data_IF_381925420478
#
_entry.id   IF_381925420478
#
_cell.length_a   1.000
_cell.length_b   1.000
_cell.length_c   1.000
_cell.angle_alpha   90.00
_cell.angle_beta   90.00
_cell.angle_gamma   90.00
#
_symmetry.space_group_name_H-M   'P 1'
#
loop_
_entity.id
_entity.type
_entity.pdbx_description
1 polymer ?
#
# COMPACT_ATOMS: atom_id res chain seq x y z
N UNK A 1 1.82 -22.03 4.40
CA UNK A 1 0.44 -21.37 4.08
C UNK A 1 0.22 -21.26 2.68
N UNK A 2 -0.96 -21.34 1.65
CA UNK A 2 -0.83 -21.57 0.38
C UNK A 2 -1.81 -19.38 0.39
N UNK A 3 -2.03 -18.63 0.18
CA UNK A 3 -1.85 -17.33 -0.44
C UNK A 3 -2.32 -16.76 -1.29
N UNK A 4 -3.55 -16.47 -1.98
CA UNK A 4 -3.63 -15.27 -2.93
C UNK A 4 -2.94 -13.97 -2.48
N UNK A 5 -2.35 -13.23 -3.26
CA UNK A 5 -1.94 -11.86 -3.23
C UNK A 5 -2.12 -11.30 -4.21
N UNK A 6 -3.21 -10.11 -4.68
CA UNK A 6 -3.24 -9.22 -5.20
C UNK A 6 -2.75 -8.19 -5.58
N UNK A 7 -2.45 -7.50 -6.61
CA UNK A 7 -1.50 -6.66 -6.72
C UNK A 7 0.27 -6.97 -6.44
N UNK A 8 0.68 -7.94 -6.26
CA UNK A 8 1.81 -8.49 -5.96
C UNK A 8 3.06 -7.58 -6.81
N UNK A 9 2.97 -7.19 -7.85
CA UNK A 9 3.60 -6.25 -8.72
C UNK A 9 3.53 -5.06 -8.07
N UNK A 10 2.67 -4.21 -7.18
CA UNK A 10 2.48 -3.13 -6.50
C UNK A 10 3.90 -2.76 -5.76
N UNK A 11 4.32 -2.36 -4.82
CA UNK A 11 4.78 -1.76 -3.83
C UNK A 11 4.97 -2.25 -3.00
N UNK A 12 3.61 -2.74 -2.20
CA UNK A 12 3.70 -3.49 -1.08
C UNK A 12 3.16 -4.79 -0.91
N UNK A 13 2.58 -5.31 -2.30
CA UNK A 13 2.02 -6.65 -2.59
C UNK A 13 3.45 -7.33 -2.86
N UNK A 14 4.55 -6.11 -3.58
CA UNK A 14 6.19 -7.06 -3.86
C UNK A 14 6.27 -7.26 -2.44
N UNK A 15 7.08 -6.70 -1.49
CA UNK A 15 7.53 -6.97 -0.25
C UNK A 15 6.68 -7.95 0.64
N UNK A 16 5.36 -7.46 0.44
CA UNK A 16 4.80 -8.78 1.32
C UNK A 16 4.94 -10.26 0.72
N UNK A 17 4.86 -10.13 -0.34
CA UNK A 17 4.95 -11.39 -1.50
C UNK A 17 6.68 -11.72 -1.49
N UNK A 18 7.68 -10.95 -1.10
CA UNK A 18 8.89 -11.79 -0.98
C UNK A 18 8.83 -11.99 0.21
N UNK A 19 8.18 -11.38 1.52
CA UNK A 19 8.86 -11.73 2.95
C UNK A 19 8.31 -13.07 3.45
N UNK A 20 6.90 -13.16 2.38
CA UNK A 20 6.34 -14.78 2.76
C UNK A 20 6.55 -15.64 2.06
N UNK A 21 7.31 -15.39 1.22
CA UNK A 21 7.96 -16.60 0.01
C UNK A 21 9.13 -16.75 1.35
N UNK A 22 9.80 -15.91 1.33
CA UNK A 22 11.38 -15.99 2.61
C UNK A 22 10.56 -17.23 4.03
N UNK A 23 9.52 -16.64 4.14
CA UNK A 23 9.14 -17.46 5.15
C UNK A 23 8.89 -18.81 4.78
N UNK A 24 9.07 -19.51 3.68
CA UNK A 24 8.14 -20.23 2.76
C UNK A 24 6.69 -20.71 2.95
N UNK A 25 5.87 -19.81 2.68
CA UNK A 25 4.83 -19.70 2.36
C UNK A 25 4.63 -20.03 0.94
N UNK A 26 3.17 -20.40 0.01
CA UNK A 26 3.05 -20.60 -1.22
C UNK A 26 2.15 -19.30 -1.73
N UNK A 27 2.56 -18.62 -3.15
CA UNK A 27 1.41 -17.04 -3.10
C UNK A 27 0.93 -17.65 -4.74
N UNK A 28 0.23 -17.47 -4.42
CA UNK A 28 -0.43 -17.84 -5.99
C UNK A 28 -0.46 -15.56 -6.43
N UNK A 29 0.09 -15.10 -7.11
CA UNK A 29 0.61 -13.43 -6.90
C UNK A 29 -0.60 -13.13 -8.26
N UNK A 30 -1.78 -12.16 -8.11
CA UNK A 30 -2.65 -11.35 -9.30
C UNK A 30 -1.55 -9.83 -9.66
N UNK A 31 -1.19 -9.60 -10.60
CA UNK A 31 -1.36 -8.24 -10.93
C UNK A 31 -1.84 -8.17 -12.41
N UNK A 32 -2.58 -6.92 -12.89
CA UNK A 32 -3.32 -6.82 -14.58
C UNK A 32 -2.13 -5.76 -15.04
N UNK A 33 -0.86 -5.34 -14.21
CA UNK A 33 0.47 -4.45 -14.99
C UNK A 33 -0.28 -3.36 -16.07
N UNK A 34 -1.17 -3.06 -15.44
CA UNK A 34 -1.80 -1.47 -15.90
C UNK A 34 -0.87 -0.40 -15.87
N UNK A 35 -0.83 0.45 -16.67
CA UNK A 35 0.54 1.25 -17.02
C UNK A 35 0.09 2.99 -16.51
N UNK A 36 -0.44 2.47 -15.14
CA UNK A 36 -0.65 4.06 -14.57
C UNK A 36 0.41 4.44 -14.04
N UNK A 37 1.92 3.81 -13.86
CA UNK A 37 3.11 3.98 -13.65
C UNK A 37 4.19 3.18 -14.48
N UNK A 38 5.57 3.31 -14.69
CA UNK A 38 6.51 2.43 -15.50
C UNK A 38 6.08 0.61 -15.34
N UNK A 39 5.63 0.26 -16.16
CA UNK A 39 5.10 -1.16 -16.18
C UNK A 39 6.72 -2.00 -15.95
N UNK A 40 8.02 -1.23 -16.70
CA UNK A 40 8.95 -2.02 -16.43
C UNK A 40 9.22 -2.41 -14.64
N UNK A 41 9.45 -1.65 -14.15
CA UNK A 41 9.20 -1.90 -12.53
C UNK A 41 8.69 -2.72 -12.07
N UNK A 42 7.18 -2.85 -12.47
CA UNK A 42 6.35 -4.04 -12.19
C UNK A 42 7.05 -5.49 -12.65
N UNK A 43 7.44 -5.67 -13.63
CA UNK A 43 8.28 -6.78 -14.23
C UNK A 43 9.01 -6.71 -14.07
N UNK A 44 9.81 -5.79 -13.27
CA UNK A 44 10.90 -6.41 -12.15
C UNK A 44 11.09 -6.93 -11.14
N UNK A 45 9.59 -6.58 -10.12
CA UNK A 45 9.21 -7.06 -9.24
C UNK A 45 8.86 -8.32 -9.20
N UNK A 46 8.00 -8.72 -10.12
CA UNK A 46 8.00 -10.20 -10.82
C UNK A 46 9.29 -10.73 -11.10
N UNK A 47 9.98 -10.68 -11.62
CA UNK A 47 11.20 -11.02 -12.22
C UNK A 47 12.21 -11.57 -10.77
N UNK A 48 12.18 -10.40 -9.86
CA UNK A 48 12.89 -10.42 -8.52
C UNK A 48 11.90 -11.30 -7.62
N UNK A 49 10.85 -11.66 -7.51
CA UNK A 49 10.14 -12.85 -6.69
C UNK A 49 10.25 -13.83 -7.76
N UNK A 50 10.06 -14.63 -8.71
CA UNK A 50 10.84 -15.67 -9.24
C UNK A 50 11.74 -16.38 -9.19
N UNK A 51 13.11 -15.51 -8.96
CA UNK A 51 14.50 -15.40 -8.65
C UNK A 51 14.68 -15.71 -7.03
N UNK A 52 13.61 -15.80 -6.39
CA UNK A 52 14.31 -15.95 -5.23
C UNK A 52 14.74 -17.38 -4.81
N UNK A 53 15.34 -17.59 -4.02
CA UNK A 53 15.70 -19.31 -3.93
C UNK A 53 14.81 -19.89 -2.90
N UNK A 54 13.88 -19.94 -3.58
CA UNK A 54 12.87 -20.70 -3.10
C UNK A 54 12.20 -21.50 -4.16
N UNK A 55 11.46 -22.40 -3.61
CA UNK A 55 10.84 -23.67 -4.51
C UNK A 55 10.33 -23.06 -5.61
N UNK A 56 10.10 -23.40 -6.73
CA UNK A 56 9.30 -22.76 -7.89
C UNK A 56 8.05 -23.00 -8.06
N UNK A 57 7.57 -23.88 -7.48
CA UNK A 57 6.07 -23.83 -7.19
C UNK A 57 5.77 -22.90 -6.44
N UNK A 58 6.35 -22.52 -5.40
CA UNK A 58 6.20 -21.33 -4.14
C UNK A 58 5.63 -20.21 -4.73
N UNK A 59 5.85 -19.49 -6.09
CA UNK A 59 5.41 -18.89 -6.50
C UNK A 59 4.74 -18.35 -8.04
N UNK A 60 3.35 -18.16 -8.07
CA UNK A 60 2.94 -18.40 -9.55
C UNK A 60 2.22 -17.09 -9.28
N UNK A 61 2.91 -16.38 -10.58
CA UNK A 61 2.23 -15.47 -11.18
C UNK A 61 1.22 -15.32 -12.38
N UNK A 62 0.19 -14.79 -12.05
CA UNK A 62 -1.31 -14.92 -13.00
C UNK A 62 -1.68 -13.66 -13.35
N UNK A 63 -1.54 -12.90 -14.52
CA UNK A 63 -1.84 -11.66 -14.62
C UNK A 63 -3.10 -11.67 -15.37
N UNK A 64 -4.29 -11.16 -14.14
CA UNK A 64 -5.38 -10.98 -13.89
C UNK A 64 -6.09 -9.77 -13.35
N UNK A 65 -7.18 -8.96 -14.47
CA UNK A 65 -7.47 -8.14 -13.61
C UNK A 65 -8.92 -8.14 -12.50
N UNK A 66 -8.55 -8.03 -11.62
CA UNK A 66 -9.97 -8.35 -10.58
C UNK A 66 -11.06 -7.68 -10.32
N UNK A 67 -11.16 -6.85 -11.46
CA UNK A 67 -12.97 -6.40 -12.28
C UNK A 67 -13.16 -7.01 -12.99
N UNK A 68 -12.29 -8.24 -13.50
CA UNK A 68 -13.10 -9.23 -14.32
C UNK A 68 -13.17 -10.28 -13.86
N UNK A 69 -14.53 -10.64 -13.56
CA UNK A 69 -14.89 -11.31 -12.05
C UNK A 69 -15.01 -12.90 -13.17
N UNK A 70 -15.26 -13.30 -14.35
CA UNK A 70 -15.74 -14.45 -14.99
C UNK A 70 -14.31 -14.93 -14.91
N UNK A 71 -12.73 -14.39 -15.24
CA UNK A 71 -11.66 -14.41 -15.52
C UNK A 71 -11.26 -15.57 -13.95
N UNK A 72 -11.69 -14.31 -13.04
CA UNK A 72 -11.30 -14.45 -11.42
C UNK A 72 -11.43 -16.01 -10.96
N UNK A 73 -12.97 -16.26 -11.14
CA UNK A 73 -13.90 -17.08 -10.68
C UNK A 73 -12.94 -18.61 -11.61
N UNK A 74 -12.86 -18.61 -12.79
CA UNK A 74 -12.78 -19.54 -13.45
C UNK A 74 -11.07 -20.00 -13.09
N UNK A 75 -10.29 -18.91 -13.00
CA UNK A 75 -8.53 -19.36 -12.84
C UNK A 75 -8.36 -19.63 -11.01
N UNK A 76 -9.34 -19.58 -10.19
CA UNK A 76 -8.65 -19.19 -9.00
C UNK A 76 -10.11 -19.84 -7.75
N UNK A 77 -11.44 -20.24 -8.73
CA UNK A 77 -12.64 -20.50 -7.61
C UNK A 77 -12.72 -21.88 -7.51
N UNK A 78 -11.61 -22.64 -7.73
CA UNK A 78 -11.25 -23.98 -7.41
C UNK A 78 -10.41 -24.20 -6.41
N UNK A 79 -9.67 -23.22 -6.02
CA UNK A 79 -8.51 -23.41 -5.50
C UNK A 79 -8.75 -23.15 -3.85
N UNK A 80 -7.61 -23.70 -2.83
CA UNK A 80 -8.43 -23.49 -1.39
C UNK A 80 -6.95 -22.52 -1.26
N UNK A 81 -7.70 -21.50 -0.44
CA UNK A 81 -6.44 -20.74 0.20
C UNK A 81 -6.69 -20.45 1.58
N UNK A 82 -5.62 -20.22 2.10
CA UNK A 82 -5.16 -20.02 3.82
C UNK A 82 -6.23 -18.42 4.32
N UNK A 83 -5.66 -17.40 3.46
CA UNK A 83 -5.96 -16.86 3.36
C UNK A 83 -5.57 -15.73 1.99
N UNK A 84 -7.01 -14.94 1.44
CA UNK A 84 -6.50 -13.64 0.68
C UNK A 84 -6.04 -12.57 1.14
N UNK A 85 -5.12 -12.11 0.46
CA UNK A 85 -4.67 -10.35 0.67
C UNK A 85 -4.84 -9.68 -0.81
N UNK A 86 -5.98 -8.49 -0.55
CA UNK A 86 -5.96 -7.76 -1.63
C UNK A 86 -5.35 -6.48 -1.62
N UNK A 87 -4.40 -6.65 -2.11
CA UNK A 87 -3.54 -5.25 -2.18
C UNK A 87 -3.81 -4.57 -3.66
N UNK A 88 -3.96 -5.24 -4.58
CA UNK A 88 -5.03 -4.35 -5.85
C UNK A 88 -5.47 -3.40 -5.73
N UNK A 89 -5.24 -2.36 -6.38
CA UNK A 89 -5.75 -1.22 -6.39
C UNK A 89 -5.64 0.02 -7.48
N UNK A 90 -6.67 0.98 -7.78
CA UNK A 90 -6.07 1.85 -8.42
C UNK A 90 -6.11 2.84 -7.38
N UNK A 91 -4.69 3.21 -7.30
CA UNK A 91 -3.92 4.44 -6.19
C UNK A 91 -3.83 5.86 -6.76
N UNK A 92 -3.75 6.68 -5.44
CA UNK A 92 -3.44 8.19 -6.52
C UNK A 92 -4.87 8.88 -5.91
N UNK A 93 -4.62 9.75 -5.16
CA UNK A 93 -5.70 10.94 -4.79
C UNK A 93 -6.04 11.64 -5.76
N UNK A 94 -5.07 12.64 -6.77
CA UNK A 94 -5.37 13.60 -7.87
C UNK A 94 -5.68 12.78 -8.50
N UNK A 95 -5.59 11.31 -9.14
CA UNK A 95 -5.72 10.74 -10.14
C UNK A 95 -7.32 10.23 -10.41
N UNK A 96 -7.98 10.24 -8.87
CA UNK A 96 -8.94 9.61 -8.94
C UNK A 96 -10.16 11.07 -9.24
N UNK A 97 -9.92 12.26 -9.31
CA UNK A 97 -10.47 13.27 -9.99
C UNK A 97 -10.72 13.51 -11.12
N UNK A 98 -9.88 12.58 -11.87
CA UNK A 98 -9.96 13.12 -13.12
C UNK A 98 -10.15 11.69 -13.83
N UNK A 99 -10.08 10.57 -13.17
CA UNK A 99 -10.63 9.68 -13.65
C UNK A 99 -11.28 8.57 -12.52
N UNK A 100 -12.43 9.04 -12.64
CA UNK A 100 -12.83 8.23 -11.50
C UNK A 100 -13.72 7.26 -11.65
N UNK A 101 -14.07 6.69 -12.99
CA UNK A 101 -14.65 4.97 -13.88
C UNK A 101 -13.22 4.08 -13.37
N UNK A 102 -11.78 4.14 -13.44
CA UNK A 102 -11.20 3.63 -12.92
C UNK A 102 -10.98 3.30 -11.38
N UNK A 103 -11.58 4.10 -10.43
CA UNK A 103 -11.44 3.63 -9.29
C UNK A 103 -12.57 2.96 -8.92
N UNK A 104 -13.71 3.24 -9.62
CA UNK A 104 -14.73 2.65 -9.60
C UNK A 104 -14.61 0.88 -9.92
N UNK A 105 -14.23 0.69 -10.99
CA UNK A 105 -13.91 -0.25 -11.85
C UNK A 105 -13.30 -1.45 -10.72
N UNK A 106 -11.90 -0.58 -10.56
CA UNK A 106 -11.05 -1.59 -9.54
C UNK A 106 -11.45 -1.36 -8.20
N UNK A 107 -11.63 -0.25 -7.29
CA UNK A 107 -11.58 -0.39 -6.12
C UNK A 107 -12.94 -0.31 -5.21
N UNK A 108 -14.21 -0.84 -6.14
CA UNK A 108 -15.20 -0.99 -5.54
C UNK A 108 -15.93 -2.30 -6.21
N UNK A 109 -16.34 -2.40 -7.89
CA UNK A 109 -16.18 -3.82 -8.73
C UNK A 109 -15.33 -4.77 -8.49
N UNK A 110 -13.76 -4.45 -8.80
CA UNK A 110 -12.81 -5.27 -8.27
C UNK A 110 -12.97 -5.66 -7.30
N UNK A 111 -13.19 -4.86 -6.03
CA UNK A 111 -13.09 -5.14 -4.45
C UNK A 111 -14.40 -6.77 -4.14
N UNK A 112 -15.71 -5.96 -4.28
CA UNK A 112 -16.76 -7.08 -4.60
C UNK A 112 -15.90 -8.34 -4.92
N UNK A 113 -15.55 -8.17 -6.50
CA UNK A 113 -15.39 -9.86 -6.86
C UNK A 113 -14.30 -10.55 -5.95
N UNK A 114 -13.31 -10.30 -5.55
CA UNK A 114 -12.72 -10.27 -4.14
C UNK A 114 -13.37 -11.04 -3.45
N UNK A 115 -14.46 -10.16 -2.83
CA UNK A 115 -15.61 -10.62 -1.64
C UNK A 115 -16.28 -12.12 -2.21
N UNK A 116 -16.49 -11.87 -2.94
CA UNK A 116 -17.10 -13.04 -3.58
C UNK A 116 -16.60 -14.42 -3.67
N UNK A 117 -14.85 -14.40 -4.59
CA UNK A 117 -14.32 -14.86 -4.46
C UNK A 117 -13.91 -15.36 -3.05
N UNK A 118 -13.69 -14.88 -2.18
CA UNK A 118 -13.73 -15.29 -1.15
C UNK A 118 -14.32 -16.06 -0.20
N UNK A 119 -15.80 -15.97 -0.69
CA UNK A 119 -16.87 -16.61 -0.25
C UNK A 119 -17.28 -17.90 -0.92
N UNK A 120 -16.71 -18.07 -2.30
CA UNK A 120 -16.90 -19.30 -3.14
C UNK A 120 -15.36 -20.08 -2.77
N UNK A 121 -14.40 -19.64 -2.19
CA UNK A 121 -13.49 -20.29 -1.85
C UNK A 121 -13.71 -21.09 -0.68
N UNK A 122 -14.49 -20.38 0.23
CA UNK A 122 -14.84 -20.97 1.86
C UNK A 122 -12.96 -20.18 2.49
N UNK A 123 -12.47 -19.36 1.71
CA UNK A 123 -11.52 -18.46 2.52
C UNK A 123 -11.34 -18.10 4.13
N UNK A 124 -11.20 -18.66 5.01
CA UNK A 124 -11.36 -18.02 6.29
C UNK A 124 -10.76 -16.55 6.59
N UNK A 125 -9.93 -16.12 6.12
CA UNK A 125 -9.21 -14.80 6.53
C UNK A 125 -8.92 -13.79 5.05
N UNK A 126 -9.48 -12.78 4.91
CA UNK A 126 -9.36 -11.89 3.49
C UNK A 126 -8.61 -10.55 4.45
N UNK A 127 -7.31 -10.26 4.29
CA UNK A 127 -6.40 -9.00 4.37
C UNK A 127 -7.22 -8.04 2.78
N UNK A 128 -7.20 -6.71 3.58
CA UNK A 128 -7.64 -5.57 2.53
C UNK A 128 -6.75 -4.47 2.61
N UNK A 129 -6.32 -3.69 1.46
CA UNK A 129 -5.61 -2.32 1.52
C UNK A 129 -7.22 -1.42 1.59
N UNK A 130 -7.02 -0.35 2.73
CA UNK A 130 -7.44 0.45 2.97
C UNK A 130 -6.44 1.95 3.01
N UNK A 131 -6.62 3.26 3.44
CA UNK A 131 -6.23 4.38 3.11
C UNK A 131 -6.67 5.21 4.04
N UNK A 132 -5.31 5.59 4.89
CA UNK A 132 -5.14 7.34 5.85
C UNK A 132 -6.29 8.42 5.73
N UNK A 133 -6.67 8.55 3.86
CA UNK A 133 -7.55 9.01 3.16
C UNK A 133 -8.88 9.10 3.94
N UNK A 134 -9.37 8.24 4.21
CA UNK A 134 -10.76 7.91 4.64
C UNK A 134 -10.98 8.98 5.49
N UNK A 135 -10.35 9.73 6.67
CA UNK A 135 -10.43 9.99 7.68
C UNK A 135 -10.38 12.11 6.94
N UNK A 136 -10.39 12.01 5.46
CA UNK A 136 -10.58 13.61 5.55
C UNK A 136 -9.77 14.26 6.18
N UNK A 137 -10.57 15.62 6.13
CA UNK A 137 -9.60 16.80 6.92
C UNK A 137 -10.01 16.78 8.29
N UNK A 138 -10.17 15.88 8.97
CA UNK A 138 -10.10 15.88 10.56
C UNK A 138 -8.88 16.51 10.90
N UNK A 139 -9.10 17.12 12.04
CA UNK A 139 -8.33 18.37 12.57
C UNK A 139 -7.38 17.42 13.85
N UNK A 140 -7.83 17.14 14.63
CA UNK A 140 -7.68 16.23 15.61
C UNK A 140 -6.18 14.71 15.48
N UNK A 141 -5.55 15.27 16.38
CA UNK A 141 -4.25 13.94 15.75
C UNK A 141 -4.20 14.29 16.83
N UNK A 142 -3.49 12.32 17.17
CA UNK A 142 -3.59 11.14 16.06
C UNK A 142 -5.13 10.69 15.45
N UNK A 143 -4.59 10.02 14.30
CA UNK A 143 -5.78 9.69 13.63
C UNK A 143 -6.37 8.38 14.05
N UNK A 144 -7.26 8.04 14.48
CA UNK A 144 -7.86 6.51 15.52
C UNK A 144 -8.90 6.07 14.91
N UNK A 145 -8.78 5.18 15.09
CA UNK A 145 -9.76 4.15 13.95
C UNK A 145 -11.02 3.84 14.18
N UNK A 146 -11.68 4.69 15.35
CA UNK A 146 -12.82 4.85 15.55
C UNK A 146 -13.43 6.18 15.44
N UNK A 147 -12.11 7.53 14.76
CA UNK A 147 -12.61 8.45 14.41
C UNK A 147 -13.97 8.41 13.21
N UNK A 148 -14.49 9.63 12.90
CA UNK A 148 -15.49 9.62 12.01
C UNK A 148 -14.54 9.86 10.46
N UNK A 149 -14.95 9.22 9.86
CA UNK A 149 -14.19 9.01 8.37
C UNK A 149 -15.33 10.04 7.54
N UNK A 150 -14.76 11.35 7.13
CA UNK A 150 -15.61 11.61 6.26
C UNK A 150 -14.43 11.85 4.82
N UNK A 151 -14.37 10.98 3.47
CA UNK A 151 -13.23 11.13 2.72
C UNK A 151 -13.47 12.43 1.39
N UNK A 152 -12.81 12.93 1.45
CA UNK A 152 -13.07 14.02 0.51
C UNK A 152 -12.69 13.80 -0.98
N UNK A 153 -12.05 12.70 -1.49
CA UNK A 153 -11.62 12.46 -2.43
C UNK A 153 -12.14 11.31 -2.80
N UNK A 154 -12.72 11.22 -4.53
CA UNK A 154 -13.20 9.90 -4.65
C UNK A 154 -12.35 8.29 -4.34
N UNK A 155 -11.32 8.20 -4.54
CA UNK A 155 -10.55 7.48 -3.96
C UNK A 155 -10.56 6.98 -2.64
N UNK A 156 -10.57 7.84 -1.72
CA UNK A 156 -10.50 7.56 -0.22
C UNK A 156 -12.23 6.92 0.21
N UNK A 157 -13.40 7.55 -0.79
CA UNK A 157 -15.20 7.06 -0.59
C UNK A 157 -15.09 5.48 -1.18
N UNK A 158 -14.15 5.03 -2.33
CA UNK A 158 -13.65 3.96 -2.58
C UNK A 158 -13.63 3.15 -1.62
N UNK A 159 -11.91 3.40 -0.76
CA UNK A 159 -11.82 3.01 0.23
C UNK A 159 -12.81 2.57 1.28
N UNK A 160 -13.35 3.07 1.63
CA UNK A 160 -14.08 3.46 2.92
C UNK A 160 -15.58 2.80 2.51
N UNK A 161 -15.55 2.47 1.22
CA UNK A 161 -16.83 1.61 0.77
C UNK A 161 -16.13 0.23 1.34
N UNK A 162 -15.03 -0.13 0.93
CA UNK A 162 -14.65 -1.58 1.01
C UNK A 162 -15.10 -2.12 2.61
N UNK A 163 -14.28 -1.13 3.47
CA UNK A 163 -14.15 -1.52 4.85
C UNK A 163 -15.87 -1.58 4.93
N UNK A 164 -16.76 -0.97 4.37
CA UNK A 164 -18.15 -1.15 4.85
C UNK A 164 -18.78 -2.62 4.12
N UNK A 165 -18.21 -2.94 2.81
CA UNK A 165 -18.57 -4.02 2.29
C UNK A 165 -17.70 -5.38 3.15
N UNK A 166 -16.26 -5.63 3.66
CA UNK A 166 -15.91 -6.48 4.18
C UNK A 166 -16.34 -6.60 5.38
N UNK A 167 -16.72 -5.51 6.09
CA UNK A 167 -17.89 -5.76 7.74
C UNK A 167 -19.19 -6.69 6.92
N UNK A 168 -19.81 -6.17 6.19
CA UNK A 168 -21.45 -6.77 5.72
C UNK A 168 -21.02 -8.74 5.58
N UNK A 169 -19.85 -8.59 4.39
CA UNK A 169 -19.35 -10.35 4.21
C UNK A 169 -19.11 -11.20 5.44
N UNK A 170 -18.04 -10.30 6.36
CA UNK A 170 -18.00 -10.69 7.66
C UNK A 170 -19.37 -11.52 8.68
N UNK A 171 -20.04 -10.70 8.53
CA UNK A 171 -20.77 -11.11 9.44
C UNK A 171 -22.02 -11.98 8.80
N UNK A 172 -22.35 -11.85 7.35
CA UNK A 172 -23.35 -12.64 6.99
C UNK A 172 -22.50 -13.95 6.60
N UNK A 173 -20.92 -14.05 6.38
CA UNK A 173 -20.50 -15.64 5.54
C UNK A 173 -19.54 -15.87 6.72
N UNK A 174 -19.52 -15.58 7.53
CA UNK A 174 -18.24 -15.85 9.05
C UNK A 174 -17.02 -15.71 8.46
N UNK A 175 -16.56 -14.79 6.89
CA UNK A 175 -15.22 -14.31 6.61
C UNK A 175 -14.17 -13.63 7.59
N UNK A 176 -13.27 -14.08 8.25
CA UNK A 176 -12.58 -13.22 9.29
C UNK A 176 -11.77 -12.04 8.14
N UNK A 177 -12.35 -10.79 8.35
CA UNK A 177 -11.74 -9.60 7.60
C UNK A 177 -10.44 -8.63 8.27
N UNK A 178 -9.51 -8.10 7.60
CA UNK A 178 -8.63 -7.17 8.41
C UNK A 178 -8.40 -6.24 7.18
N UNK A 179 -8.98 -4.82 7.21
CA UNK A 179 -8.48 -3.78 6.84
C UNK A 179 -7.42 -3.22 7.77
N UNK A 180 -6.84 -2.53 6.51
CA UNK A 180 -5.35 -1.59 6.60
C UNK A 180 -5.50 -0.43 6.44
N UNK A 181 -5.41 0.66 7.08
CA UNK A 181 -5.22 2.48 6.73
C UNK A 181 -3.99 2.45 6.58
N UNK A 182 -3.44 2.27 5.71
CA UNK A 182 -2.14 2.22 5.27
C UNK A 182 -1.95 3.94 5.13
N UNK A 183 -0.45 4.72 6.44
CA UNK A 183 -0.65 5.59 5.80
C UNK A 183 0.97 6.06 4.89
N UNK A 184 1.65 7.21 4.95
CA UNK A 184 2.62 7.03 3.86
C UNK A 184 3.49 5.98 3.62
N UNK A 185 3.18 5.14 3.06
CA UNK A 185 4.34 3.96 2.75
C UNK A 185 5.79 4.56 2.02
N UNK A 186 6.62 4.11 2.16
CA UNK A 186 8.11 4.40 1.81
C UNK A 186 9.19 3.33 1.51
N UNK A 187 9.91 3.86 0.42
CA UNK A 187 11.26 2.24 0.51
C UNK A 187 11.71 1.83 -0.66
N UNK A 188 12.48 1.41 -0.35
CA UNK A 188 13.05 0.68 -2.07
C UNK A 188 11.64 -0.06 -3.21
N UNK A 189 12.13 0.48 -4.24
CA UNK A 189 11.23 -0.62 -5.26
C UNK A 189 9.97 0.30 -4.87
N UNK A 190 9.78 1.68 -4.39
CA UNK A 190 8.49 2.75 -3.93
C UNK A 190 7.90 2.89 -5.63
N UNK A 191 6.78 3.57 -5.35
CA UNK A 191 5.76 3.95 -6.30
C UNK A 191 6.61 5.60 -6.91
N UNK A 192 6.66 5.57 -8.06
CA UNK A 192 6.77 6.44 -9.33
C UNK A 192 5.94 7.77 -8.83
N UNK A 193 4.82 7.32 -8.92
CA UNK A 193 4.17 8.71 -8.39
C UNK A 193 3.80 9.17 -6.90
N UNK A 194 5.11 9.12 -5.98
CA UNK A 194 4.93 9.94 -4.89
C UNK A 194 6.20 10.30 -4.60
N UNK A 195 6.24 11.27 -3.83
CA UNK A 195 7.10 13.02 -3.72
C UNK A 195 8.61 12.15 -3.48
N UNK A 196 8.76 11.41 -2.35
CA UNK A 196 10.29 10.68 -2.43
C UNK A 196 10.82 10.55 -3.73
N UNK A 197 10.43 9.58 -4.66
CA UNK A 197 10.77 9.30 -5.93
C UNK A 197 10.55 10.08 -7.32
N UNK A 198 9.58 11.51 -6.73
CA UNK A 198 9.99 12.53 -8.08
C UNK A 198 10.62 13.23 -7.97
N UNK A 199 10.99 13.26 -6.10
CA UNK A 199 11.89 14.42 -5.66
C UNK A 199 12.93 13.73 -5.84
N UNK A 200 13.78 12.38 -5.72
CA UNK A 200 15.20 11.55 -5.95
C UNK A 200 15.35 11.85 -7.86
N UNK A 201 14.19 11.83 -8.31
CA UNK A 201 14.38 11.51 -9.84
C UNK A 201 14.78 12.88 -10.42
N UNK A 202 14.01 14.27 -9.83
CA UNK A 202 14.86 16.27 -10.25
C UNK A 202 15.84 15.57 -9.51
N UNK A 203 16.18 15.27 -8.83
CA UNK A 203 17.53 15.93 -7.99
C UNK A 203 18.44 14.99 -8.54
N UNK A 204 18.68 14.21 -9.13
CA UNK A 204 19.61 13.08 -9.80
C UNK A 204 20.01 13.43 -11.14
N UNK A 205 18.99 14.49 -11.74
CA UNK A 205 18.59 14.88 -13.06
C UNK A 205 18.84 16.50 -12.94
N UNK A 206 19.18 17.18 -11.90
CA UNK A 206 19.97 18.46 -11.53
C UNK A 206 18.47 19.42 -11.92
N UNK A 207 17.12 19.26 -11.98
CA UNK A 207 15.93 19.46 -12.03
C UNK A 207 15.50 20.01 -10.96
N UNK A 208 14.75 21.23 -10.57
CA UNK A 208 14.15 21.67 -9.53
C UNK A 208 12.68 20.80 -8.87
N UNK A 209 12.84 20.73 -7.89
CA UNK A 209 11.59 19.75 -6.93
C UNK A 209 10.50 20.56 -6.58
N UNK A 210 9.37 19.99 -6.77
CA UNK A 210 8.15 20.80 -6.20
C UNK A 210 7.69 20.88 -5.32
N UNK A 211 7.52 21.71 -4.43
CA UNK A 211 7.52 22.13 -3.04
C UNK A 211 6.03 22.53 -2.58
N UNK A 212 5.30 21.88 -2.68
CA UNK A 212 3.69 22.91 -2.48
C UNK A 212 3.28 22.82 -1.24
N UNK A 213 2.45 23.58 -1.05
CA UNK A 213 2.05 24.51 0.16
C UNK A 213 3.23 25.00 0.85
N UNK A 214 4.28 25.38 0.02
CA UNK A 214 5.22 25.72 0.76
C UNK A 214 6.24 25.22 1.53
N UNK A 215 5.88 24.33 1.56
CA UNK A 215 6.95 23.01 2.57
C UNK A 215 5.62 23.13 3.92
N UNK A 216 5.25 23.29 3.68
CA UNK A 216 4.31 23.46 5.25
C UNK A 216 3.31 22.17 5.53
N UNK A 217 3.72 21.06 4.80
CA UNK A 217 3.25 19.96 5.10
C UNK A 217 4.01 18.75 6.32
N UNK A 218 3.01 17.74 6.98
CA UNK A 218 3.51 16.65 7.98
C UNK A 218 3.17 15.45 7.20
N UNK A 219 3.90 14.44 7.76
CA UNK A 219 3.62 13.62 7.04
C UNK A 219 4.14 12.22 7.79
N UNK A 220 2.87 11.00 8.31
CA UNK A 220 3.48 9.84 9.12
C UNK A 220 3.80 9.15 8.39
N UNK A 221 5.39 9.45 8.00
CA UNK A 221 6.01 8.17 6.48
C UNK A 221 6.68 7.05 7.27
N UNK A 222 5.95 5.90 7.13
CA UNK A 222 6.59 4.82 7.37
C UNK A 222 7.35 3.75 6.51
N UNK A 223 7.98 3.03 6.63
CA UNK A 223 9.36 2.20 6.42
C UNK A 223 8.50 0.73 5.56
N UNK A 224 8.49 0.72 4.67
CA UNK A 224 7.76 -0.46 3.94
C UNK A 224 7.93 -1.92 4.56
N UNK A 225 8.90 -1.98 4.97
CA UNK A 225 9.14 -3.41 5.98
C UNK A 225 8.65 -2.88 7.49
N UNK A 226 8.64 -1.90 7.95
CA UNK A 226 7.59 -1.91 9.49
C UNK A 226 6.11 -2.44 8.33
N UNK A 227 5.58 -1.82 7.69
CA UNK A 227 4.51 -2.12 7.16
C UNK A 227 3.87 -3.87 6.69
N UNK A 228 5.25 -3.96 6.03
CA UNK A 228 4.84 -5.43 6.08
C UNK A 228 4.91 -6.34 6.90
N UNK A 229 5.66 -6.22 8.32
CA UNK A 229 5.53 -6.46 9.64
C UNK A 229 3.77 -6.75 10.36
N UNK A 230 3.55 -5.50 9.62
CA UNK A 230 1.92 -5.35 10.65
C UNK A 230 1.12 -6.24 9.59
N UNK A 231 0.96 -6.77 8.54
CA UNK A 231 0.43 -6.93 7.72
C UNK A 231 0.67 -8.73 7.94
N UNK A 232 2.14 -9.27 7.87
CA UNK A 232 2.62 -10.39 8.11
C UNK A 232 1.93 -10.74 9.40
N UNK A 233 1.97 -10.03 10.13
CA UNK A 233 1.33 -10.63 11.58
C UNK A 233 0.12 -10.46 11.51
N UNK A 234 -0.81 -9.85 10.70
CA UNK A 234 -2.09 -10.23 10.80
C UNK A 234 -2.35 -11.63 10.12
N UNK A 235 -1.69 -11.94 8.92
CA UNK A 235 -2.07 -13.03 8.59
C UNK A 235 -1.34 -14.33 9.49
N UNK A 236 -0.45 -13.72 10.41
CA UNK A 236 -0.37 -15.76 11.18
C UNK A 236 -0.58 -15.62 13.06
N UNK A 237 -0.67 -14.57 13.02
CA UNK A 237 -1.40 -14.55 14.52
C UNK A 237 -2.57 -15.12 14.75
N UNK A 238 -2.70 -15.71 15.26
CA UNK A 238 -4.40 -16.00 15.97
C UNK A 238 -5.05 -14.65 17.07
N UNK A 239 -5.89 -14.29 16.18
CA UNK A 239 -6.84 -13.32 16.90
C UNK A 239 -8.15 -13.49 17.40
N UNK A 240 -8.66 -12.49 17.82
CA UNK A 240 -10.26 -13.00 18.27
C UNK A 240 -11.40 -12.53 17.32
N UNK A 241 -11.04 -11.20 16.80
CA UNK A 241 -11.82 -10.35 15.85
C UNK A 241 -12.92 -11.26 15.12
N UNK A 242 -13.28 -10.83 14.07
CA UNK A 242 -14.40 -11.26 13.28
C UNK A 242 -13.89 -10.11 12.48
N UNK A 243 -13.96 -9.06 12.09
CA UNK A 243 -13.94 -7.68 11.03
C UNK A 243 -13.30 -6.57 12.48
N UNK A 244 -12.19 -6.37 11.51
CA UNK A 244 -11.20 -4.74 11.92
C UNK A 244 -10.53 -4.24 11.04
N UNK A 245 -10.70 -2.81 11.60
CA UNK A 245 -9.73 -1.95 10.97
C UNK A 245 -8.55 -1.56 11.83
N UNK A 246 -7.20 -1.43 11.33
CA UNK A 246 -6.08 -0.95 11.53
C UNK A 246 -5.38 0.27 11.12
N UNK A 247 -5.03 1.40 11.69
CA UNK A 247 -3.95 2.04 11.19
C UNK A 247 -2.59 1.62 10.96
N UNK A 248 -2.05 1.37 10.19
CA UNK A 248 -0.60 1.00 9.61
C UNK A 248 0.32 2.76 9.59
N UNK A 249 0.95 2.71 10.14
CA UNK A 249 2.15 4.24 10.12
C UNK A 249 3.19 3.91 11.18
N UNK A 250 3.73 4.70 11.21
CA UNK A 250 5.15 5.02 12.11
C UNK A 250 4.62 5.42 13.46
N UNK A 251 3.34 6.38 13.89
CA UNK A 251 3.07 7.49 15.13
C UNK A 251 3.49 8.39 15.24
N UNK A 252 4.83 8.76 14.21
CA UNK A 252 5.51 10.29 14.28
C UNK A 252 5.54 10.60 12.82
N UNK A 253 5.14 11.92 13.08
CA UNK A 253 4.79 12.92 11.55
C UNK A 253 6.38 13.53 11.70
N UNK A 254 6.13 13.77 10.07
CA UNK A 254 7.93 14.33 9.59
C UNK A 254 7.28 15.62 8.80
N UNK A 255 7.97 16.66 9.00
CA UNK A 255 8.22 18.12 7.99
C UNK A 255 8.50 17.24 6.60
N UNK A 256 7.77 17.92 5.57
CA UNK A 256 8.54 18.31 4.21
C UNK A 256 9.94 18.50 3.86
N UNK A 257 9.86 19.79 4.51
CA UNK A 257 11.24 19.98 4.24
C UNK A 257 12.22 19.48 5.31
N UNK A 258 11.69 18.74 6.14
CA UNK A 258 12.81 17.87 7.00
C UNK A 258 13.40 16.27 6.05
N UNK A 259 12.51 15.92 4.98
CA UNK A 259 12.54 15.06 3.84
C UNK A 259 13.27 15.45 3.00
N UNK A 260 13.41 16.82 2.77
CA UNK A 260 14.14 17.31 1.70
C UNK A 260 15.20 17.54 1.94
N UNK A 261 15.63 18.13 2.93
CA UNK A 261 17.44 18.07 3.85
C UNK A 261 17.45 16.85 4.01
N UNK A 262 17.35 15.40 3.99
CA UNK A 262 17.62 14.22 4.11
C UNK A 262 17.97 13.90 3.08
N UNK A 263 17.31 14.00 1.91
CA UNK A 263 17.80 13.79 0.48
C UNK A 263 19.10 14.24 0.35
N UNK A 264 18.73 15.69 0.48
CA UNK A 264 20.26 16.64 -0.04
C UNK A 264 21.25 15.59 0.43
N UNK A 265 21.35 15.39 1.65
CA UNK A 265 21.96 14.78 2.73
C UNK A 265 22.68 13.73 1.67
N UNK A 266 21.83 12.91 1.93
CA UNK A 266 22.16 10.98 0.96
C UNK A 266 22.40 11.59 -0.71
N UNK A 267 22.32 12.24 -1.12
CA UNK A 267 22.66 12.83 -2.59
C UNK A 267 23.89 13.31 -2.92
N UNK A 268 23.89 14.11 -1.89
CA UNK A 268 25.56 15.18 -1.67
C UNK A 268 25.21 16.17 -2.68
N UNK A 269 23.95 16.50 -2.95
CA UNK A 269 23.92 17.68 -4.19
C UNK A 269 22.57 18.95 -3.44
N UNK A 270 23.49 20.16 -4.29
CA UNK A 270 22.57 21.28 -3.97
C UNK A 270 20.90 20.57 -5.14
N UNK A 271 20.15 21.12 -4.04
CA UNK A 271 18.59 21.11 -4.62
C UNK A 271 18.46 22.30 -4.60
N UNK A 272 17.55 22.56 -6.14
CA UNK A 272 16.94 23.66 -6.81
C UNK A 272 15.29 23.43 -6.28
N UNK A 273 14.49 23.86 -5.37
CA UNK A 273 12.78 24.45 -5.15
C UNK A 273 12.41 25.25 -5.65
N UNK A 274 10.78 24.65 -6.68
CA UNK A 274 9.94 25.58 -6.84
C UNK A 274 8.73 25.54 -5.58
N UNK A 275 8.64 26.65 -4.49
CA UNK A 275 7.54 26.08 -4.21
C UNK A 275 5.75 26.67 -5.03
N UNK A 276 5.18 25.97 -4.62
CA UNK A 276 3.88 25.56 -5.23
C UNK A 276 3.03 25.98 -4.13
N UNK A 277 1.75 26.43 -4.50
CA UNK A 277 0.41 26.69 -3.61
C UNK A 277 -0.38 25.17 -3.30
N UNK A 278 -1.23 24.93 -2.25
CA UNK A 278 -1.68 24.13 -1.60
C UNK A 278 -2.37 23.85 -2.60
N UNK A 279 -2.53 22.25 -2.83
CA UNK A 279 -2.74 21.58 -3.90
C UNK A 279 -4.70 21.21 -3.30
N UNK A 280 -5.62 21.05 -4.13
CA UNK A 280 -6.80 20.97 -3.84
C UNK A 280 -6.64 19.22 -3.42
N UNK A 281 -7.70 18.69 -2.54
CA UNK A 281 -7.84 17.23 -2.42
C UNK A 281 -6.56 16.67 -1.34
N UNK A 282 -5.11 17.48 -0.89
CA UNK A 282 -4.12 17.09 0.03
C UNK A 282 -4.49 17.44 1.27
N UNK A 283 -4.41 16.38 2.32
CA UNK A 283 -4.15 16.43 3.61
C UNK A 283 -3.10 17.48 4.28
N UNK A 284 -3.34 18.31 5.09
CA UNK A 284 -2.06 18.96 5.15
C UNK A 284 -1.31 18.57 6.31
N UNK A 285 -1.65 17.87 7.73
CA UNK A 285 -0.73 16.77 8.49
C UNK A 285 -1.86 15.46 8.79
N UNK A 286 -0.89 14.49 8.94
CA UNK A 286 -1.40 13.29 9.10
C UNK A 286 -0.13 12.76 10.49
N UNK A 287 -0.51 12.09 11.20
CA UNK A 287 -0.02 10.94 12.19
C UNK A 287 -1.40 9.98 12.60
N UNK A 288 -0.69 8.73 12.87
CA UNK A 288 -1.61 7.65 13.21
C UNK A 288 -1.29 7.38 14.88
N UNK A 289 -2.49 6.94 15.19
CA UNK A 289 -3.02 6.24 16.33
C UNK A 289 -2.39 4.61 15.99
N UNK A 290 -1.47 4.08 16.69
CA UNK A 290 -1.18 2.32 16.17
C UNK A 290 -1.25 1.49 17.65
N UNK A 291 -2.21 2.45 18.34
CA UNK A 291 -2.56 1.58 19.59
C UNK A 291 -3.19 0.13 19.93
N UNK A 292 -4.43 0.18 18.53
CA UNK A 292 -5.22 -0.82 18.28
C UNK A 292 -4.34 -1.98 17.98
N UNK A 293 -3.30 -1.48 16.63
CA UNK A 293 -2.31 -2.37 15.71
C UNK A 293 -1.16 -3.02 17.14
N UNK A 294 -0.48 -1.97 17.55
CA UNK A 294 0.62 -2.83 18.79
C UNK A 294 -0.31 -3.70 19.42
N UNK A 295 -1.55 -3.91 20.18
CA UNK A 295 -2.07 -4.47 20.97
C UNK A 295 -2.39 -6.08 20.27
N UNK A 296 -2.73 -5.59 19.11
CA UNK A 296 -3.54 -6.71 18.63
C UNK A 296 -2.80 -7.52 17.27
N UNK A 297 -1.83 -6.71 16.83
CA UNK A 297 -0.87 -6.98 15.90
C UNK A 297 0.46 -7.35 15.87
N UNK A 298 1.11 -7.01 17.57
CA UNK A 298 2.48 -6.73 17.70
C UNK A 298 3.00 -6.11 17.03
N UNK A 299 2.52 -5.25 16.01
CA UNK A 299 3.01 -4.18 15.61
C UNK A 299 3.92 -3.19 16.33
N UNK A 300 4.88 -3.20 16.03
CA UNK A 300 5.99 -2.59 16.28
C UNK A 300 6.89 -1.99 15.17
N UNK A 301 6.29 -0.39 14.31
CA UNK A 301 7.60 -0.04 13.35
C UNK A 301 8.64 0.72 14.13
N UNK A 302 9.80 0.06 13.93
CA UNK A 302 11.32 0.36 14.23
C UNK A 302 12.01 1.56 13.46
N UNK A 303 11.89 1.52 12.30
CA UNK A 303 12.43 2.33 11.33
C UNK A 303 12.64 4.07 11.10
N UNK A 304 13.55 4.58 11.46
CA UNK A 304 13.66 5.80 11.39
C UNK A 304 13.57 6.61 10.40
N UNK A 305 13.06 7.89 9.84
CA UNK A 305 12.98 8.48 8.55
C UNK A 305 14.29 8.50 7.93
N UNK A 306 15.45 8.82 9.09
CA UNK A 306 16.57 9.01 8.38
C UNK A 306 17.31 7.60 7.99
N UNK A 307 17.41 6.69 8.56
CA UNK A 307 17.76 5.35 7.98
C UNK A 307 16.57 4.89 6.87
N UNK A 308 15.58 5.02 6.91
CA UNK A 308 14.65 4.53 5.74
C UNK A 308 15.26 5.59 4.32
N UNK A 309 14.82 6.55 4.55
CA UNK A 309 15.26 7.36 3.50
C UNK A 309 16.55 7.14 2.53
N UNK A 310 17.62 7.10 3.49
CA UNK A 310 19.13 6.49 3.19
C UNK A 310 18.70 4.98 2.53
N UNK A 311 18.20 4.22 2.85
CA UNK A 311 18.25 2.80 2.23
C UNK A 311 17.39 3.14 1.20
N UNK A 312 16.34 3.76 1.26
CA UNK A 312 15.66 4.26 -0.31
C UNK A 312 16.58 5.06 -1.07
N UNK A 313 17.56 6.14 -1.01
CA UNK A 313 18.14 6.56 -1.58
C UNK A 313 19.73 5.85 -2.42
N UNK A 314 20.00 4.82 -1.46
CA UNK A 314 20.87 3.66 -1.85
C UNK A 314 20.33 3.27 -3.05
N UNK A 315 19.38 2.84 -2.73
CA UNK A 315 18.26 1.58 -3.75
C UNK A 315 18.26 2.14 -5.15
N UNK A 316 17.47 3.81 -4.74
CA UNK A 316 17.18 4.89 -6.52
C UNK A 316 18.92 4.98 -7.20
N UNK A 317 19.85 5.55 -6.52
CA UNK A 317 21.13 5.43 -7.13
C UNK A 317 21.01 4.66 -8.34
N UNK A 318 21.35 2.80 -8.03
CA UNK A 318 21.36 2.08 -8.44
C UNK A 318 20.05 1.56 -9.61
N UNK A 319 18.48 2.00 -9.19
CA UNK A 319 17.91 1.87 -10.09
C UNK A 319 18.15 2.74 -11.04
N UNK A 320 18.68 4.11 -11.03
CA UNK A 320 18.37 5.45 -11.86
C UNK A 320 19.67 5.04 -12.93
N UNK A 321 21.30 4.61 -12.53
CA UNK A 321 22.41 4.09 -13.05
C UNK A 321 21.72 3.16 -14.22
N UNK A 322 20.47 2.15 -13.95
CA UNK A 322 19.98 1.07 -14.75
C UNK A 322 18.75 1.55 -15.75
N UNK A 323 18.69 2.96 -16.16
CA UNK A 323 17.79 3.16 -16.54
C UNK A 323 18.19 4.03 -17.73
#
# INVERSE_FOLDING_TARGET
MKLLITGCAGFIGYHLSKKLLEMGHQIIGLDNLNNYYDVNLKKKRIQLLKSLKVKKEYFIFKKIDISNKNKLIQELGNHKFDAIVNLAAQAGVRYSIKYPNKYYETNVQGFFNILELSRITKVKHLVYASTSSVYGNIKKLPFKEDSNCKPIQFYAATKLANESMATAYSEIYKIKTTGFRFFTVYGPMGRPDMALFKFSENILKNKPIKVFNYGNHTRDLTYIDDIVQGVVNSIILKTSYSSEVFNLGCSKSIGLMKIVQLLKKNYNKKISIDYVKFQQGDIKNTKSSIIKAKKLLNYNPKTTPSNGIKLFCDWFKIYHEKK
#
